data_IF_835248389262
#
_entry.id   IF_835248389262
#
_cell.length_a   1.000
_cell.length_b   1.000
_cell.length_c   1.000
_cell.angle_alpha   90.00
_cell.angle_beta   90.00
_cell.angle_gamma   90.00
#
_symmetry.space_group_name_H-M   'P 1'
#
loop_
_entity.id
_entity.type
_entity.pdbx_description
1 polymer ?
#
# COMPACT_ATOMS: atom_id res chain seq x y z
N UNK A 1 -41.82 19.96 36.93
CA UNK A 1 -41.18 18.48 37.02
C UNK A 1 -41.28 17.90 35.28
N UNK A 2 -40.61 17.70 34.80
CA UNK A 2 -40.21 16.64 33.55
C UNK A 2 -38.61 17.22 32.10
N UNK A 3 -37.91 17.97 32.41
CA UNK A 3 -36.62 17.79 32.24
C UNK A 3 -35.37 17.13 32.51
N UNK A 4 -35.41 16.16 33.54
CA UNK A 4 -34.42 15.01 33.61
C UNK A 4 -34.51 13.55 33.47
N UNK A 5 -35.83 13.45 32.94
CA UNK A 5 -35.87 11.83 32.33
C UNK A 5 -35.27 12.14 31.19
N UNK A 6 -35.24 13.17 30.23
CA UNK A 6 -35.10 12.99 28.58
C UNK A 6 -33.33 12.77 28.79
N UNK A 7 -32.71 13.03 29.49
CA UNK A 7 -31.23 13.23 29.08
C UNK A 7 -30.70 11.84 29.53
N UNK A 8 -31.23 11.34 30.68
CA UNK A 8 -31.05 9.60 31.09
C UNK A 8 -31.18 8.93 29.96
N UNK A 9 -32.57 8.66 29.09
CA UNK A 9 -32.79 8.12 27.86
C UNK A 9 -32.03 7.78 26.98
N UNK A 10 -31.58 8.94 26.47
CA UNK A 10 -30.34 9.71 25.48
C UNK A 10 -28.73 9.14 25.55
N UNK A 11 -28.68 9.18 27.15
CA UNK A 11 -26.67 8.29 27.73
C UNK A 11 -27.27 7.13 26.96
N UNK A 12 -28.74 6.23 27.46
CA UNK A 12 -28.76 4.72 27.56
C UNK A 12 -28.70 4.53 26.11
N UNK A 13 -29.01 5.30 25.38
CA UNK A 13 -29.00 4.92 23.48
C UNK A 13 -28.04 5.01 23.04
N UNK A 14 -26.78 6.05 23.27
CA UNK A 14 -25.28 6.04 22.91
C UNK A 14 -24.02 4.80 23.36
N UNK A 15 -24.97 4.34 24.40
CA UNK A 15 -23.86 2.94 25.40
C UNK A 15 -24.23 1.75 24.92
N UNK A 16 -25.75 1.67 24.32
CA UNK A 16 -26.16 0.71 24.01
C UNK A 16 -25.53 0.49 22.26
N UNK A 17 -25.39 1.54 21.22
CA UNK A 17 -24.83 1.40 20.21
C UNK A 17 -23.09 0.85 20.06
N UNK A 18 -22.41 1.53 21.12
CA UNK A 18 -21.12 0.89 20.89
C UNK A 18 -20.48 -0.86 21.43
N UNK A 19 -21.94 -1.79 22.22
CA UNK A 19 -21.84 -2.74 22.31
C UNK A 19 -21.79 -3.91 21.31
N UNK A 20 -22.39 -3.27 20.12
CA UNK A 20 -23.40 -3.89 18.96
C UNK A 20 -22.10 -3.36 17.70
N UNK A 21 -21.30 -2.88 18.06
CA UNK A 21 -19.85 -2.35 16.99
C UNK A 21 -18.76 -3.50 17.31
N UNK A 22 -18.75 -3.84 18.25
CA UNK A 22 -17.66 -4.40 18.80
C UNK A 22 -17.86 -6.13 18.45
N UNK A 23 -18.75 -6.63 18.13
CA UNK A 23 -18.81 -8.18 17.38
C UNK A 23 -18.27 -7.78 16.01
N UNK A 24 -18.89 -6.70 15.57
CA UNK A 24 -18.32 -7.24 13.80
C UNK A 24 -16.72 -6.86 13.85
N UNK A 25 -16.48 -5.95 14.79
CA UNK A 25 -14.72 -5.85 14.85
C UNK A 25 -14.76 -6.96 15.25
N UNK A 26 -14.18 -7.98 15.23
CA UNK A 26 -13.28 -9.47 15.55
C UNK A 26 -11.97 -8.48 15.12
N UNK A 27 -11.62 -7.90 16.22
CA UNK A 27 -10.47 -8.08 17.25
C UNK A 27 -9.69 -9.49 17.65
N UNK A 28 -9.35 -10.55 16.63
CA UNK A 28 -8.61 -11.79 17.25
C UNK A 28 -7.66 -10.96 17.43
N UNK A 29 -7.08 -11.56 18.96
CA UNK A 29 -6.18 -11.79 19.36
C UNK A 29 -5.36 -12.29 18.63
N UNK A 30 -4.91 -12.04 17.53
CA UNK A 30 -3.95 -13.13 16.89
C UNK A 30 -2.63 -12.82 18.22
N UNK A 31 -2.72 -14.38 18.51
CA UNK A 31 -1.62 -15.00 19.15
C UNK A 31 -0.14 -14.72 17.88
N UNK A 32 0.72 -13.64 19.08
CA UNK A 32 1.64 -13.18 18.09
C UNK A 32 2.15 -14.29 17.44
N UNK A 33 1.98 -14.55 16.18
CA UNK A 33 3.04 -15.27 15.18
C UNK A 33 4.11 -15.41 15.37
N UNK A 34 5.13 -16.11 15.66
CA UNK A 34 6.29 -16.07 15.87
C UNK A 34 6.99 -15.17 14.67
N UNK A 35 7.30 -14.47 15.14
CA UNK A 35 8.59 -13.52 14.11
C UNK A 35 9.13 -14.29 13.22
N UNK A 36 8.45 -14.27 11.86
CA UNK A 36 9.18 -14.95 10.73
C UNK A 36 10.90 -14.98 11.02
N UNK A 37 11.20 -15.70 11.17
CA UNK A 37 12.97 -15.62 10.95
C UNK A 37 13.81 -15.79 9.72
N UNK A 38 12.31 -14.81 8.35
CA UNK A 38 12.83 -14.51 7.47
C UNK A 38 13.78 -13.08 7.64
N UNK A 39 15.25 -13.28 6.92
CA UNK A 39 15.55 -11.96 7.05
C UNK A 39 15.01 -10.85 6.40
N UNK A 40 15.22 -9.41 6.14
CA UNK A 40 14.27 -8.82 5.42
C UNK A 40 14.60 -8.99 4.06
N UNK A 41 15.45 -9.51 3.37
CA UNK A 41 15.27 -10.17 2.08
C UNK A 41 14.36 -10.78 1.88
N UNK A 42 14.41 -12.39 2.78
CA UNK A 42 13.13 -12.93 2.30
C UNK A 42 11.64 -12.38 2.14
N UNK A 43 11.50 -11.79 3.23
CA UNK A 43 10.36 -11.47 3.64
C UNK A 43 9.79 -9.95 2.99
N UNK A 44 10.71 -9.68 1.52
CA UNK A 44 10.56 -8.39 0.87
C UNK A 44 10.71 -9.39 -1.17
N UNK A 45 11.02 -10.39 -1.35
CA UNK A 45 11.56 -10.43 -2.33
C UNK A 45 10.24 -10.54 -3.43
N UNK A 46 8.95 -10.83 -2.54
CA UNK A 46 8.39 -11.14 -3.73
C UNK A 46 7.45 -9.36 -4.24
N UNK A 47 7.56 -8.99 -3.43
CA UNK A 47 7.21 -7.58 -3.34
C UNK A 47 8.37 -6.62 -4.48
N UNK A 48 10.10 -7.27 -4.01
CA UNK A 48 10.07 -6.69 -5.23
C UNK A 48 10.33 -7.29 -6.63
N UNK A 49 10.47 -8.24 -6.62
CA UNK A 49 10.04 -8.95 -7.86
C UNK A 49 8.90 -8.40 -8.37
N UNK A 50 7.69 -8.38 -8.01
CA UNK A 50 6.40 -7.67 -8.54
C UNK A 50 6.89 -6.50 -8.92
N UNK A 51 7.32 -5.67 -8.38
CA UNK A 51 7.51 -4.00 -8.76
C UNK A 51 8.88 -3.97 -10.01
N UNK A 52 9.93 -5.04 -9.87
CA UNK A 52 10.84 -4.93 -10.65
C UNK A 52 10.32 -5.35 -12.26
N UNK A 53 8.86 -6.62 -12.11
CA UNK A 53 8.21 -7.18 -13.14
C UNK A 53 7.89 -5.70 -13.98
N UNK A 54 6.78 -5.11 -13.19
CA UNK A 54 6.44 -3.80 -13.67
C UNK A 54 7.08 -2.69 -14.20
N UNK A 55 8.02 -3.01 -13.50
CA UNK A 55 9.22 -1.69 -14.06
C UNK A 55 9.31 -2.42 -15.22
N UNK A 56 9.83 -3.99 -16.05
CA UNK A 56 10.24 -4.21 -17.16
C UNK A 56 8.85 -3.97 -17.98
N UNK A 57 7.50 -4.61 -18.01
CA UNK A 57 6.40 -4.29 -18.41
C UNK A 57 5.96 -3.10 -18.73
N UNK A 58 6.67 -1.90 -17.99
CA UNK A 58 6.28 -0.36 -18.17
C UNK A 58 7.13 -0.08 -19.47
N UNK A 59 8.46 -0.80 -19.32
CA UNK A 59 9.40 -0.51 -20.87
C UNK A 59 8.91 -1.02 -21.96
N UNK A 60 8.15 -1.45 -21.95
CA UNK A 60 7.83 -2.32 -23.49
C UNK A 60 6.62 -1.54 -24.03
N UNK A 61 6.00 -0.92 -23.41
CA UNK A 61 4.76 -0.44 -23.46
C UNK A 61 3.71 -1.35 -22.39
N UNK A 62 3.09 -0.97 -21.35
CA UNK A 62 1.86 -1.53 -21.02
C UNK A 62 0.39 -0.96 -21.35
N UNK A 63 -0.57 -1.70 -21.19
CA UNK A 63 -1.95 -0.35 -21.58
C UNK A 63 -2.14 -0.83 -20.57
N UNK A 64 -3.36 0.53 -19.90
CA UNK A 64 -4.10 1.33 -18.66
C UNK A 64 -4.42 0.03 -17.70
N UNK A 65 -5.24 -0.97 -18.49
CA UNK A 65 -6.13 -1.98 -17.67
C UNK A 65 -4.79 -2.74 -17.63
N UNK A 66 -4.19 -3.09 -18.12
CA UNK A 66 -3.29 -4.47 -17.45
C UNK A 66 -2.25 -3.60 -16.98
N UNK A 67 -1.73 -2.47 -17.03
CA UNK A 67 -1.43 -1.45 -15.31
C UNK A 67 -1.82 -1.61 -14.23
N UNK A 68 -3.56 -1.41 -13.91
CA UNK A 68 -4.25 -1.32 -13.54
C UNK A 68 -4.09 -2.78 -12.60
N UNK A 69 -4.61 -3.86 -13.11
CA UNK A 69 -4.33 -5.10 -13.26
C UNK A 69 -3.21 -5.53 -12.10
N UNK A 70 -2.00 -4.82 -12.46
CA UNK A 70 -0.62 -5.36 -12.00
C UNK A 70 -0.36 -4.62 -10.55
N UNK A 71 -1.02 -3.12 -10.71
CA UNK A 71 -1.25 -3.00 -9.07
C UNK A 71 -1.92 -3.02 -8.21
N UNK A 72 -3.58 -3.83 -8.87
CA UNK A 72 -4.20 -4.95 -7.97
C UNK A 72 -3.20 -6.09 -7.18
N UNK A 73 -2.68 -6.69 -8.08
CA UNK A 73 -1.51 -7.63 -7.69
C UNK A 73 -0.13 -7.21 -6.62
N UNK A 74 0.15 -6.26 -7.34
CA UNK A 74 0.95 -5.93 -6.41
C UNK A 74 0.61 -4.79 -4.96
N UNK A 75 -0.17 -4.57 -5.29
CA UNK A 75 -1.27 -4.45 -3.44
C UNK A 75 -1.77 -5.41 -2.80
N UNK A 76 -2.11 -6.43 -3.27
CA UNK A 76 -2.10 -7.65 -2.44
C UNK A 76 -0.57 -8.27 -2.19
N UNK A 77 0.30 -8.43 -2.85
CA UNK A 77 1.39 -8.74 -2.31
C UNK A 77 2.24 -7.77 -1.01
N UNK A 78 2.27 -6.30 -1.24
CA UNK A 78 2.57 -5.64 -0.17
C UNK A 78 1.87 -5.90 0.84
N UNK A 79 0.30 -6.09 0.89
CA UNK A 79 -0.66 -6.06 2.19
C UNK A 79 0.06 -7.71 3.38
N UNK A 80 0.89 -8.70 2.14
CA UNK A 80 0.84 -9.36 2.70
C UNK A 80 2.84 -9.45 3.45
N UNK A 81 3.67 -8.49 3.31
CA UNK A 81 4.57 -8.46 3.22
C UNK A 81 4.36 -8.13 5.41
N UNK A 82 5.24 -8.82 6.13
CA UNK A 82 4.88 -8.85 7.61
C UNK A 82 5.81 -7.56 8.18
N UNK A 83 5.44 -6.47 7.94
CA UNK A 83 6.39 -5.47 8.13
C UNK A 83 6.32 -5.23 10.02
N UNK A 84 5.77 -5.90 10.91
CA UNK A 84 5.32 -6.17 12.17
C UNK A 84 6.47 -7.26 12.71
N UNK A 85 7.04 -7.86 11.89
CA UNK A 85 8.22 -8.58 12.12
C UNK A 85 8.88 -8.57 11.37
N UNK A 86 9.46 -6.84 10.82
CA UNK A 86 10.78 -6.79 10.40
C UNK A 86 11.42 -5.91 11.09
N UNK A 87 13.02 -6.03 11.58
CA UNK A 87 13.98 -4.74 11.50
C UNK A 87 13.68 -3.55 11.52
N UNK A 88 13.88 -2.64 12.32
CA UNK A 88 13.42 -1.14 12.53
C UNK A 88 14.36 -0.75 10.80
N UNK A 89 15.80 -1.14 10.91
CA UNK A 89 16.39 -1.04 9.67
C UNK A 89 15.82 -1.08 8.16
N UNK A 90 15.61 -2.30 8.03
CA UNK A 90 14.68 -3.07 6.98
C UNK A 90 13.37 -2.15 6.70
N UNK A 91 13.16 -2.17 7.94
CA UNK A 91 11.68 -1.21 7.65
C UNK A 91 12.03 0.42 7.15
N UNK A 92 13.21 0.99 7.43
CA UNK A 92 13.49 2.31 7.10
C UNK A 92 14.20 2.66 5.88
N UNK A 93 14.58 1.10 5.73
CA UNK A 93 15.87 0.82 4.11
C UNK A 93 14.65 0.12 3.61
N UNK A 94 14.61 -0.69 2.95
CA UNK A 94 14.84 -1.26 1.53
C UNK A 94 12.73 -2.32 2.11
N UNK A 95 12.10 -1.90 2.61
CA UNK A 95 10.76 -1.92 2.86
C UNK A 95 10.31 -1.12 2.63
N UNK A 96 10.93 0.25 3.74
CA UNK A 96 9.97 1.56 3.27
C UNK A 96 10.08 2.20 2.22
N UNK A 97 11.11 1.59 1.26
CA UNK A 97 11.66 2.36 -0.02
C UNK A 97 10.86 1.90 -1.23
N UNK A 98 10.99 0.45 -0.96
CA UNK A 98 9.74 -0.27 -2.00
C UNK A 98 8.31 0.23 -2.18
N UNK A 99 7.66 0.34 -0.75
CA UNK A 99 7.09 1.29 0.00
C UNK A 99 6.39 2.58 -0.61
N UNK A 100 7.96 3.51 -0.79
CA UNK A 100 7.56 4.61 -1.57
C UNK A 100 7.86 4.56 -3.07
N UNK A 101 8.18 3.76 -4.05
CA UNK A 101 8.17 2.85 -5.47
C UNK A 101 7.01 3.08 -5.93
N UNK A 102 6.30 1.78 -4.52
CA UNK A 102 4.97 1.32 -5.05
C UNK A 102 4.01 2.93 -5.08
N UNK A 103 4.18 3.74 -3.97
CA UNK A 103 3.16 5.05 -4.07
C UNK A 103 3.43 5.86 -5.13
N UNK A 104 4.71 5.82 -5.90
CA UNK A 104 4.43 6.74 -7.01
C UNK A 104 4.26 6.05 -8.36
N UNK A 105 4.16 4.63 -8.37
CA UNK A 105 3.33 3.76 -9.22
C UNK A 105 1.72 4.70 -8.84
N UNK A 106 1.25 4.09 -8.34
CA UNK A 106 -0.32 4.73 -7.60
C UNK A 106 -0.18 5.85 -7.76
N UNK A 107 0.36 6.93 -8.00
CA UNK A 107 0.20 8.55 -8.51
C UNK A 107 0.30 8.43 -9.58
N UNK A 108 1.05 7.79 -10.50
CA UNK A 108 0.91 7.34 -12.02
C UNK A 108 -0.67 6.97 -12.25
N UNK A 109 -0.93 5.65 -11.35
CA UNK A 109 -2.53 5.47 -12.06
C UNK A 109 -3.43 6.01 -11.90
N UNK A 110 -3.05 7.37 -10.83
CA UNK A 110 -4.53 7.90 -10.33
C UNK A 110 -4.16 9.20 -11.42
N UNK A 111 -2.91 9.99 -11.33
CA UNK A 111 -2.62 10.81 -12.94
C UNK A 111 -3.07 10.40 -14.08
N UNK A 112 -3.34 9.28 -14.41
CA UNK A 112 -3.89 8.28 -15.34
C UNK A 112 -5.60 8.22 -15.25
N UNK A 113 -5.99 7.95 -14.58
CA UNK A 113 -7.49 8.07 -13.84
C UNK A 113 -8.35 9.54 -13.85
N UNK A 114 -7.70 10.43 -13.48
CA UNK A 114 -7.93 11.60 -13.35
C UNK A 114 -8.31 12.39 -14.69
N UNK A 115 -7.16 12.02 -15.44
CA UNK A 115 -7.34 12.21 -17.04
C UNK A 115 -8.85 11.62 -17.47
N UNK A 116 -8.92 10.33 -17.78
CA UNK A 116 -9.67 9.23 -18.22
C UNK A 116 -11.22 9.91 -17.79
N UNK A 117 -11.16 9.81 -16.55
CA UNK A 117 -12.42 10.64 -16.32
C UNK A 117 -13.05 11.93 -16.19
N UNK A 118 -11.58 13.43 -16.82
CA UNK A 118 -12.38 14.29 -17.02
C UNK A 118 -12.83 14.51 -18.70
N UNK A 119 -13.28 15.24 -18.86
CA UNK A 119 -14.15 15.61 -20.46
C UNK A 119 -13.04 16.34 -21.27
N UNK A 120 -12.39 16.64 -20.46
CA UNK A 120 -10.91 17.52 -21.16
C UNK A 120 -10.21 17.25 -21.05
N UNK A 121 -9.47 15.78 -21.18
CA UNK A 121 -7.95 14.89 -21.16
C UNK A 121 -7.66 14.88 -22.36
N UNK A 122 -6.58 15.68 -21.77
CA UNK A 122 -5.59 15.51 -23.27
C UNK A 122 -4.53 14.42 -22.85
N UNK A 123 -4.24 13.20 -23.19
CA UNK A 123 -3.67 12.10 -22.15
C UNK A 123 -2.41 12.19 -23.07
N UNK A 124 -2.21 12.83 -24.30
CA UNK A 124 -0.49 13.36 -24.87
C UNK A 124 -0.01 14.73 -24.03
N UNK A 125 -0.97 15.31 -23.26
CA UNK A 125 -0.39 16.53 -22.50
C UNK A 125 -0.58 15.59 -20.92
N UNK A 126 -0.78 15.19 -20.47
CA UNK A 126 -0.80 14.41 -19.24
C UNK A 126 0.70 13.54 -19.13
N UNK A 127 0.62 12.65 -20.35
CA UNK A 127 1.37 11.59 -20.61
C UNK A 127 3.16 11.77 -19.75
N UNK A 128 3.65 13.21 -19.95
CA UNK A 128 4.90 13.65 -19.44
C UNK A 128 5.06 13.35 -17.64
N UNK A 129 3.68 13.75 -17.27
CA UNK A 129 3.36 13.35 -16.11
C UNK A 129 3.56 11.95 -15.35
N UNK A 130 3.10 11.80 -16.11
CA UNK A 130 3.24 10.00 -15.87
C UNK A 130 4.14 9.23 -15.79
N UNK A 131 5.21 9.40 -17.27
CA UNK A 131 6.24 9.02 -17.36
C UNK A 131 7.25 9.05 -16.26
N UNK A 132 6.70 10.64 -15.68
CA UNK A 132 7.99 11.08 -14.67
C UNK A 132 7.83 10.39 -13.67
N UNK A 133 6.08 10.23 -13.14
CA UNK A 133 5.73 9.30 -11.75
C UNK A 133 6.68 7.83 -11.97
N UNK A 134 6.37 7.14 -13.47
CA UNK A 134 7.30 6.09 -13.52
C UNK A 134 8.76 6.31 -13.40
N UNK A 135 9.54 7.04 -13.80
CA UNK A 135 11.08 7.03 -13.55
C UNK A 135 11.39 7.49 -12.28
N UNK A 136 10.10 8.14 -11.72
CA UNK A 136 10.95 8.27 -10.03
C UNK A 136 10.44 7.08 -9.54
N UNK A 137 9.34 6.44 -9.77
CA UNK A 137 9.29 4.88 -8.93
C UNK A 137 10.28 3.70 -9.14
N UNK A 138 10.71 3.86 -10.54
CA UNK A 138 12.14 2.82 -10.53
C UNK A 138 13.46 3.51 -9.96
N UNK A 139 13.52 5.03 -10.06
CA UNK A 139 14.76 5.29 -9.32
C UNK A 139 14.73 4.90 -7.64
N UNK A 140 13.60 5.14 -6.69
CA UNK A 140 13.24 4.72 -5.70
C UNK A 140 13.16 3.09 -5.42
N UNK A 141 13.18 2.38 -6.48
CA UNK A 141 12.85 0.91 -6.37
C UNK A 141 14.67 0.36 -6.33
N UNK A 142 15.64 1.13 -6.92
CA UNK A 142 16.77 1.12 -7.27
C UNK A 142 17.39 1.43 -5.71
N UNK A 143 16.98 2.49 -5.25
CA UNK A 143 17.37 2.73 -3.73
C UNK A 143 17.02 1.89 -2.49
N UNK A 144 15.99 1.17 -2.97
CA UNK A 144 15.11 0.06 -2.64
C UNK A 144 15.90 -1.13 -2.44
N UNK A 145 16.33 -1.72 -3.42
CA UNK A 145 17.51 -2.71 -3.44
C UNK A 145 18.99 -2.86 -3.02
N UNK A 146 19.29 -0.97 -3.33
CA UNK A 146 20.57 -0.54 -2.61
C UNK A 146 20.78 -1.00 -1.18
N UNK A 147 19.62 -0.85 -0.63
CA UNK A 147 19.41 -1.06 0.77
C UNK A 147 19.03 -2.04 1.68
N UNK A 148 19.02 -3.17 0.63
CA UNK A 148 19.18 -4.66 1.40
C UNK A 148 20.04 -4.94 2.33
N UNK A 149 19.78 -5.56 3.13
CA UNK A 149 21.07 -5.77 3.68
C UNK A 149 21.60 -7.46 3.39
N UNK A 150 23.06 -7.36 3.23
CA UNK A 150 23.87 -8.42 2.79
C UNK A 150 23.33 -9.89 3.48
N UNK A 151 23.21 -11.01 2.66
CA UNK A 151 22.35 -12.02 2.82
C UNK A 151 22.94 -13.12 4.36
N UNK A 152 24.13 -12.65 4.75
CA UNK A 152 24.67 -12.73 5.59
C UNK A 152 24.36 -12.65 7.63
N UNK A 153 23.79 -11.58 7.63
CA UNK A 153 22.49 -11.44 8.61
C UNK A 153 21.84 -12.11 8.91
#
# INVERSE_FOLDING_TARGET
MRRKIFVAAAVALVLLSTIAIQERYGIAQGEAAPAAKGGCVAQTEELFGALDELREKLLVGLPYEAYVDEMKRIKRIFYRVPGERMSLNCLTGAAGLAGGALNEYIYAANAWTECIVDRSCDLAADEPVIERKFWVAGTVLTSAHEALPDASE
#
